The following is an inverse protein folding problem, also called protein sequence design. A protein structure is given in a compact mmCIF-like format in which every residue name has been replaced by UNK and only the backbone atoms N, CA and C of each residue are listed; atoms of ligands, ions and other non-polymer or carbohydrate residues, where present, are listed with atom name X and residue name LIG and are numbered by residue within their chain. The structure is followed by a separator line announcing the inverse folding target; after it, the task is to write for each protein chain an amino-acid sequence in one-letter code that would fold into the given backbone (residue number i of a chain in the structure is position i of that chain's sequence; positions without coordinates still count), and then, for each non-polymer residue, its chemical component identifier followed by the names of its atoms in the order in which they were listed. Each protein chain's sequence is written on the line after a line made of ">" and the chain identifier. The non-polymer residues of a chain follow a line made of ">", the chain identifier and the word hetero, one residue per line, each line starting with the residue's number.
data_IF_609394474730
#
_entry.id   IF_609394474730
#
_cell.length_a   1.000
_cell.length_b   1.000
_cell.length_c   1.000
_cell.angle_alpha   90.00
_cell.angle_beta   90.00
_cell.angle_gamma   90.00
#
_symmetry.space_group_name_H-M   'P 1'
#
loop_
_entity.id
_entity.type
_entity.pdbx_description
1 polymer ?
#
# COMPACT_ATOMS: atom_id res chain seq x y z
N UNK A 1 -29.74 31.27 43.64
CA UNK A 1 -29.79 30.64 43.43
C UNK A 1 -29.82 29.36 43.74
N UNK A 2 -31.06 28.69 44.46
CA UNK A 2 -31.12 27.21 44.88
C UNK A 2 -29.96 26.12 45.07
N UNK A 3 -29.86 25.98 45.95
CA UNK A 3 -28.15 24.93 45.46
C UNK A 3 -28.80 23.89 44.86
N UNK A 4 -29.84 23.26 44.77
CA UNK A 4 -30.49 22.08 43.75
C UNK A 4 -30.31 22.49 42.38
N UNK A 5 -30.20 24.18 41.82
CA UNK A 5 -30.19 24.70 40.49
C UNK A 5 -28.72 23.91 40.09
N UNK A 6 -27.63 24.23 40.71
CA UNK A 6 -26.58 24.59 40.56
C UNK A 6 -26.34 23.10 40.45
N UNK A 7 -26.74 22.22 41.65
CA UNK A 7 -26.48 20.73 41.62
C UNK A 7 -26.66 20.21 40.09
N UNK A 8 -28.05 20.44 39.33
CA UNK A 8 -28.57 20.45 38.10
C UNK A 8 -27.29 20.66 37.14
N UNK A 9 -27.15 21.96 36.98
CA UNK A 9 -26.27 22.45 36.14
C UNK A 9 -24.52 22.27 36.01
N UNK A 10 -24.24 21.81 37.63
CA UNK A 10 -22.85 21.24 37.26
C UNK A 10 -23.39 19.33 37.20
N UNK A 11 -24.25 18.85 37.43
CA UNK A 11 -24.14 16.96 36.37
C UNK A 11 -23.89 17.43 34.96
N UNK A 12 -25.10 18.44 34.22
CA UNK A 12 -25.28 18.74 33.19
C UNK A 12 -23.66 18.71 32.49
N UNK A 13 -23.22 19.83 32.62
CA UNK A 13 -21.52 20.05 32.41
C UNK A 13 -21.02 18.78 32.36
N UNK A 14 -21.04 18.09 33.56
CA UNK A 14 -19.85 16.88 33.41
C UNK A 14 -20.50 15.75 32.59
N UNK A 15 -22.04 15.61 32.19
CA UNK A 15 -22.29 14.63 31.37
C UNK A 15 -22.09 15.42 29.68
N UNK A 16 -22.20 16.37 29.48
CA UNK A 16 -21.76 17.04 28.42
C UNK A 16 -19.78 17.25 28.12
N UNK A 17 -19.46 16.97 29.12
CA UNK A 17 -17.64 16.55 28.84
C UNK A 17 -17.65 15.56 28.63
N UNK A 18 -18.39 14.21 29.42
CA UNK A 18 -18.03 13.37 28.96
C UNK A 18 -18.47 12.51 27.55
N UNK A 19 -19.70 13.06 27.51
CA UNK A 19 -20.21 12.90 25.75
C UNK A 19 -19.00 13.92 24.81
N UNK A 20 -18.35 14.51 24.89
CA UNK A 20 -17.48 15.71 24.15
C UNK A 20 -16.17 14.61 24.09
N UNK A 21 -15.77 13.87 25.19
CA UNK A 21 -14.61 13.03 25.66
C UNK A 21 -14.75 11.71 24.74
N UNK A 22 -15.94 10.96 24.93
CA UNK A 22 -16.27 9.74 23.99
C UNK A 22 -16.15 9.89 23.12
N UNK A 23 -16.65 11.40 21.80
CA UNK A 23 -17.32 11.75 20.81
C UNK A 23 -15.48 11.67 19.77
N UNK A 24 -14.69 12.74 20.91
CA UNK A 24 -13.35 12.90 20.05
C UNK A 24 -12.45 11.60 20.66
N UNK A 25 -12.67 10.63 21.28
CA UNK A 25 -12.08 10.06 21.21
C UNK A 25 -12.23 8.76 20.29
N UNK A 26 -13.30 8.56 20.00
CA UNK A 26 -13.59 7.89 18.61
C UNK A 26 -13.51 7.98 17.18
N UNK A 27 -13.57 9.60 17.25
CA UNK A 27 -13.13 9.94 16.18
C UNK A 27 -11.03 9.80 15.46
N UNK A 28 -11.00 10.23 16.82
CA UNK A 28 -9.44 9.73 16.97
C UNK A 28 -9.29 8.47 16.08
N UNK A 29 -10.30 7.19 16.83
CA UNK A 29 -9.82 5.81 16.58
C UNK A 29 -10.39 5.57 15.06
N UNK A 30 -11.53 6.07 14.34
CA UNK A 30 -11.38 6.31 13.14
C UNK A 30 -10.50 7.05 12.56
N UNK A 31 -10.13 7.81 12.59
CA UNK A 31 -8.95 8.28 11.85
C UNK A 31 -7.61 7.48 11.90
N UNK A 32 -7.34 6.55 12.87
CA UNK A 32 -6.07 6.40 13.05
C UNK A 32 -6.32 4.86 11.85
N UNK A 33 -7.42 4.09 12.15
CA UNK A 33 -8.18 3.02 11.20
C UNK A 33 -8.24 3.74 9.68
N UNK A 34 -8.61 4.62 9.38
CA UNK A 34 -8.43 5.41 8.14
C UNK A 34 -7.07 5.08 7.38
N UNK A 35 -6.00 5.87 8.36
CA UNK A 35 -4.88 6.05 7.91
C UNK A 35 -4.12 4.61 8.15
N UNK A 36 -4.21 3.49 8.90
CA UNK A 36 -3.50 2.45 8.52
C UNK A 36 -4.17 1.66 7.27
N UNK A 37 -5.35 1.87 7.00
CA UNK A 37 -6.36 1.25 5.91
C UNK A 37 -5.18 1.54 4.50
N UNK A 38 -5.12 3.09 4.79
CA UNK A 38 -4.66 3.62 3.51
C UNK A 38 -2.76 3.15 3.51
N UNK A 39 -2.66 2.93 4.34
CA UNK A 39 -0.93 2.17 4.36
C UNK A 39 -1.42 0.89 3.25
N UNK A 40 -2.14 0.32 4.23
CA UNK A 40 -2.27 -1.11 3.65
C UNK A 40 -2.71 -1.13 2.15
N UNK A 41 -3.78 -0.64 1.72
CA UNK A 41 -4.01 0.03 0.36
C UNK A 41 -2.85 0.09 -0.20
N UNK A 42 -1.89 1.49 0.03
CA UNK A 42 -0.95 1.62 -0.78
C UNK A 42 0.46 0.59 -1.10
N UNK A 43 0.37 -0.05 -0.16
CA UNK A 43 1.65 -1.40 0.12
C UNK A 43 0.40 -2.14 -1.38
N UNK A 44 -0.57 -2.95 -1.55
CA UNK A 44 -0.87 -3.47 -2.51
C UNK A 44 -0.81 -2.87 -3.15
N UNK A 45 -0.91 -1.60 -3.65
CA UNK A 45 -0.89 -0.51 -5.34
C UNK A 45 -0.12 -0.88 -5.88
N UNK A 46 1.28 -0.61 -4.73
CA UNK A 46 2.20 -1.02 -5.17
C UNK A 46 3.11 -2.42 -5.80
N UNK A 47 2.95 -3.10 -4.70
CA UNK A 47 3.06 -4.29 -5.07
C UNK A 47 2.21 -4.78 -6.36
N UNK A 48 0.79 -4.69 -7.03
CA UNK A 48 0.43 -4.98 -8.14
C UNK A 48 1.03 -4.18 -9.53
N UNK A 49 1.40 -2.58 -9.11
CA UNK A 49 1.98 -2.22 -9.61
C UNK A 49 3.61 -3.43 -10.15
N UNK A 50 4.13 -3.31 -9.30
CA UNK A 50 5.30 -4.29 -9.79
C UNK A 50 5.27 -5.77 -10.12
N UNK A 51 4.48 -6.18 -9.97
CA UNK A 51 3.68 -7.47 -10.54
C UNK A 51 3.04 -7.50 -11.75
N UNK A 52 2.85 -6.34 -11.95
CA UNK A 52 1.80 -5.65 -13.61
C UNK A 52 3.58 -5.05 -14.30
N UNK A 53 4.51 -4.58 -13.35
CA UNK A 53 5.81 -4.42 -14.92
C UNK A 53 6.58 -6.18 -14.75
N UNK A 54 6.75 -6.98 -13.97
CA UNK A 54 7.18 -8.22 -14.10
C UNK A 54 6.36 -9.02 -14.99
N UNK A 55 5.31 -8.86 -15.02
CA UNK A 55 4.64 -9.38 -16.83
C UNK A 55 4.48 -8.86 -17.44
N UNK A 56 4.62 -7.52 -17.86
CA UNK A 56 5.20 -7.29 -18.84
C UNK A 56 6.24 -7.22 -19.45
N UNK A 57 7.15 -6.84 -18.61
CA UNK A 57 8.57 -7.27 -18.85
C UNK A 57 8.77 -8.84 -19.68
N UNK A 58 8.43 -9.52 -18.81
CA UNK A 58 7.87 -11.33 -19.66
C UNK A 58 7.61 -11.37 -21.13
N UNK A 59 6.46 -10.70 -20.85
CA UNK A 59 5.54 -10.82 -22.32
C UNK A 59 6.40 -9.99 -23.02
N UNK A 60 7.35 -8.84 -22.91
CA UNK A 60 7.88 -8.34 -23.71
C UNK A 60 9.29 -8.81 -24.09
N UNK A 61 9.44 -9.66 -23.18
CA UNK A 61 10.69 -11.16 -23.87
C UNK A 61 10.34 -12.00 -24.59
N UNK A 62 9.05 -12.87 -24.17
CA UNK A 62 8.31 -13.56 -25.27
C UNK A 62 8.56 -13.15 -26.74
N UNK A 63 7.75 -11.76 -26.28
CA UNK A 63 7.72 -11.42 -27.83
C UNK A 63 8.75 -10.97 -28.58
N UNK A 64 10.28 -10.76 -27.85
CA UNK A 64 11.43 -10.50 -28.59
C UNK A 64 11.99 -11.61 -29.11
N UNK A 65 11.85 -13.12 -28.29
CA UNK A 65 12.18 -14.02 -28.56
C UNK A 65 11.12 -14.91 -29.91
N UNK A 66 10.25 -14.39 -29.85
CA UNK A 66 9.53 -14.38 -30.92
C UNK A 66 9.56 -13.82 -32.26
N UNK A 67 9.87 -12.76 -32.40
CA UNK A 67 10.60 -12.26 -33.50
C UNK A 67 12.02 -12.74 -34.12
N UNK A 68 12.59 -12.82 -32.69
CA UNK A 68 13.73 -13.07 -33.38
C UNK A 68 14.27 -14.80 -33.80
N UNK A 69 12.97 -15.12 -33.41
CA UNK A 69 13.06 -16.96 -34.13
C UNK A 69 12.59 -16.79 -35.44
N UNK A 70 11.32 -16.21 -35.17
CA UNK A 70 10.82 -16.21 -36.88
C UNK A 70 11.33 -15.19 -37.89
N UNK A 71 11.91 -14.07 -37.53
CA UNK A 71 12.23 -12.82 -38.72
C UNK A 71 13.51 -12.65 -38.97
N UNK A 72 14.23 -13.18 -37.82
CA UNK A 72 15.73 -12.63 -38.03
C UNK A 72 16.32 -14.49 -37.67
N UNK A 73 15.23 -15.65 -37.97
CA UNK A 73 16.48 -17.06 -37.90
C UNK A 73 17.25 -17.22 -37.44
N UNK A 74 17.00 -16.96 -35.77
CA UNK A 74 17.98 -16.77 -34.84
C UNK A 74 17.64 -17.99 -33.69
N UNK A 75 19.04 -19.19 -34.15
CA UNK A 75 18.95 -20.59 -33.45
C UNK A 75 19.66 -20.23 -31.92
N UNK A 76 19.11 -20.80 -30.99
CA UNK A 76 19.70 -20.75 -29.73
C UNK A 76 20.97 -21.65 -29.68
N UNK A 77 22.09 -20.87 -29.52
CA UNK A 77 23.16 -21.26 -29.78
C UNK A 77 23.11 -22.52 -28.21
N UNK A 78 23.93 -23.70 -28.97
CA UNK A 78 23.65 -24.99 -27.97
C UNK A 78 25.22 -25.19 -26.98
N UNK A 79 26.42 -24.19 -27.44
CA UNK A 79 27.06 -23.93 -26.44
C UNK A 79 27.63 -22.43 -26.25
N UNK A 80 27.24 -21.93 -25.35
CA UNK A 80 27.73 -20.93 -24.56
C UNK A 80 29.16 -20.41 -23.80
N UNK A 81 30.26 -20.33 -24.71
CA UNK A 81 31.26 -20.00 -23.65
C UNK A 81 31.77 -19.16 -23.13
N UNK A 82 30.92 -18.83 -21.89
CA UNK A 82 31.42 -17.55 -21.43
C UNK A 82 32.97 -17.48 -20.91
N UNK A 83 33.51 -16.47 -21.49
CA UNK A 83 34.77 -15.64 -21.77
C UNK A 83 35.38 -15.00 -20.17
N UNK A 84 35.80 -16.03 -19.12
CA UNK A 84 36.09 -15.29 -17.73
C UNK A 84 37.09 -13.74 -17.75
N UNK A 85 36.48 -12.90 -17.23
CA UNK A 85 37.08 -11.58 -17.34
C UNK A 85 38.30 -11.95 -16.55
N UNK A 86 39.58 -11.39 -17.01
CA UNK A 86 40.69 -11.37 -16.31
C UNK A 86 40.85 -10.16 -15.53
N UNK A 87 40.80 -10.39 -14.20
CA UNK A 87 41.01 -9.65 -12.83
C UNK A 87 42.72 -9.62 -13.39
N UNK A 88 42.50 -8.07 -13.05
CA UNK A 88 44.13 -7.36 -12.91
C UNK A 88 44.11 -6.78 -11.70
#
# INVERSE_FOLDING_TARGET
>A
MKIGQAIIILIFLVTLAVIHLGIFTKSMEIKYQIEEIKIEFDKMHAENLSLAAKVSEKSSLERVAAIAREELDMVYPNNINYLKRAEK
#
